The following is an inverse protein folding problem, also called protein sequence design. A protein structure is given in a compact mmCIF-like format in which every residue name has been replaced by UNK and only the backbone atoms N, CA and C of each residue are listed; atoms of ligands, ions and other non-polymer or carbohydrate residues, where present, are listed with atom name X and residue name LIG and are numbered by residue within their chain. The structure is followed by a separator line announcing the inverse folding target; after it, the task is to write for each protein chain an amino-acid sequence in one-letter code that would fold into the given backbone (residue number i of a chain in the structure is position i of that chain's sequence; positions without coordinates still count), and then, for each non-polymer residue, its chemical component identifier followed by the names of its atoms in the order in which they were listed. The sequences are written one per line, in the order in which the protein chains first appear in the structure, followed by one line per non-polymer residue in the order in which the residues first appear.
data_IF_879737253771
#
_entry.id   IF_879737253771
#
_cell.length_a   1.000
_cell.length_b   1.000
_cell.length_c   1.000
_cell.angle_alpha   90.00
_cell.angle_beta   90.00
_cell.angle_gamma   90.00
#
_symmetry.space_group_name_H-M   'P 1'
#
loop_
_entity.id
_entity.type
_entity.pdbx_description
1 polymer ?
#
# COMPACT_ATOMS: atom_id res chain seq x y z
N UNK A 1 23.45 -15.57 53.04
CA UNK A 1 24.03 -16.26 51.39
C UNK A 1 22.92 -15.97 50.58
N UNK A 2 21.70 -16.80 50.98
CA UNK A 2 20.79 -16.97 49.88
C UNK A 2 20.49 -15.65 49.19
N UNK A 3 20.24 -14.70 49.91
CA UNK A 3 20.02 -13.07 49.30
C UNK A 3 20.77 -12.59 48.20
N UNK A 4 22.32 -13.04 48.26
CA UNK A 4 22.96 -12.87 47.11
C UNK A 4 23.10 -13.66 45.92
N UNK A 5 22.59 -14.92 45.78
CA UNK A 5 22.40 -15.78 44.48
C UNK A 5 21.03 -15.51 43.90
N UNK A 6 19.90 -14.80 44.62
CA UNK A 6 18.93 -14.24 43.85
C UNK A 6 18.92 -12.85 43.46
N UNK A 7 19.64 -12.13 43.89
CA UNK A 7 19.96 -10.75 43.08
C UNK A 7 21.01 -10.92 41.69
N UNK A 8 21.95 -12.18 41.88
CA UNK A 8 22.67 -12.30 39.90
C UNK A 8 22.00 -12.84 39.60
N UNK A 9 20.90 -13.82 39.89
CA UNK A 9 20.22 -14.59 39.25
C UNK A 9 18.50 -13.73 38.34
N UNK A 10 18.72 -12.23 39.04
CA UNK A 10 17.80 -11.47 39.01
C UNK A 10 18.69 -10.55 38.05
N UNK A 11 19.81 -10.13 37.73
CA UNK A 11 20.76 -8.76 37.14
C UNK A 11 21.05 -10.10 36.00
N UNK A 12 21.28 -11.44 35.88
CA UNK A 12 21.18 -12.17 34.77
C UNK A 12 20.06 -12.43 33.85
N UNK A 13 18.84 -12.37 34.48
CA UNK A 13 17.90 -12.21 33.53
C UNK A 13 17.46 -11.13 32.94
N UNK A 14 17.52 -9.85 34.11
CA UNK A 14 17.65 -8.72 33.24
C UNK A 14 18.42 -8.26 31.98
N UNK A 15 19.99 -8.30 32.33
CA UNK A 15 20.54 -8.65 31.14
C UNK A 15 20.02 -10.03 30.18
N UNK A 16 19.63 -11.24 30.17
CA UNK A 16 19.12 -11.94 28.98
C UNK A 16 18.12 -11.25 28.20
N UNK A 17 16.89 -10.56 28.96
CA UNK A 17 16.11 -9.87 28.54
C UNK A 17 16.50 -8.94 27.10
N UNK A 18 17.32 -8.16 28.19
CA UNK A 18 18.11 -6.80 27.12
C UNK A 18 19.13 -7.02 26.15
N UNK A 19 19.78 -8.53 26.47
CA UNK A 19 20.28 -8.71 25.08
C UNK A 19 19.31 -9.52 24.19
N UNK A 20 18.29 -10.42 24.58
CA UNK A 20 17.28 -10.50 23.68
C UNK A 20 16.55 -9.86 23.46
N UNK A 21 16.10 -8.35 23.41
CA UNK A 21 15.82 -7.04 23.19
C UNK A 21 16.40 -6.41 21.64
N UNK A 22 18.27 -6.71 21.95
CA UNK A 22 18.74 -5.93 21.27
C UNK A 22 19.08 -7.12 20.40
N UNK A 23 19.36 -8.38 20.23
CA UNK A 23 19.32 -9.26 19.09
C UNK A 23 18.17 -9.16 18.35
N UNK A 24 16.55 -9.13 19.07
CA UNK A 24 15.25 -8.92 18.34
C UNK A 24 15.61 -7.48 17.81
N UNK A 25 15.74 -6.11 18.25
CA UNK A 25 16.55 -4.86 17.06
C UNK A 25 16.99 -5.39 15.95
N UNK A 26 18.23 -6.02 16.42
CA UNK A 26 19.00 -6.70 15.48
C UNK A 26 18.70 -7.39 14.33
N UNK A 27 17.92 -8.23 14.33
CA UNK A 27 16.80 -8.99 13.44
C UNK A 27 16.46 -8.22 12.67
N UNK A 28 16.10 -7.27 12.88
CA UNK A 28 15.17 -5.83 11.90
C UNK A 28 16.40 -5.80 10.92
N UNK A 29 16.50 -6.86 9.75
CA UNK A 29 17.15 -6.42 8.51
C UNK A 29 17.41 -5.45 8.33
N UNK A 30 17.59 -4.22 8.36
CA UNK A 30 17.97 -2.95 8.04
C UNK A 30 18.22 -3.47 6.13
N UNK A 31 17.04 -3.69 5.57
CA UNK A 31 17.28 -4.01 3.97
C UNK A 31 17.79 -2.34 3.74
N UNK A 32 18.89 -2.27 3.14
CA UNK A 32 19.45 -1.07 2.36
C UNK A 32 18.84 -1.57 0.95
N UNK A 33 17.55 -1.32 0.51
CA UNK A 33 16.74 -0.98 -0.81
C UNK A 33 17.60 -0.29 -1.79
N UNK A 34 18.68 0.89 -1.28
CA UNK A 34 19.21 1.39 -2.16
C UNK A 34 20.63 0.69 -3.09
N UNK A 35 20.84 0.00 -2.25
CA UNK A 35 22.06 -1.11 -2.62
C UNK A 35 21.84 -2.32 -3.12
N UNK A 36 20.09 -2.76 -2.75
CA UNK A 36 20.04 -4.03 -2.91
C UNK A 36 19.27 -3.92 -5.01
N UNK A 37 19.02 -2.18 -4.97
CA UNK A 37 18.19 -2.25 -6.47
C UNK A 37 19.23 -1.53 -7.33
N UNK A 38 20.76 -1.13 -6.84
CA UNK A 38 21.50 -1.00 -7.45
C UNK A 38 22.56 -2.10 -7.88
N UNK A 39 22.60 -2.75 -7.46
CA UNK A 39 23.65 -3.88 -7.45
C UNK A 39 22.82 -5.22 -7.53
N UNK A 40 21.83 -5.91 -7.71
CA UNK A 40 21.35 -7.31 -8.14
C UNK A 40 20.31 -6.82 -9.44
N UNK A 41 20.52 -8.10 -10.13
CA UNK A 41 19.13 -8.09 -11.10
C UNK A 41 17.85 -8.46 -10.79
N UNK A 42 16.94 -7.79 -11.04
CA UNK A 42 15.30 -7.62 -11.14
C UNK A 42 15.08 -8.81 -10.05
N UNK A 43 15.26 -9.85 -10.78
CA UNK A 43 14.39 -11.17 -10.81
C UNK A 43 14.94 -11.53 -9.34
N UNK A 44 16.17 -11.67 -8.73
CA UNK A 44 17.09 -12.07 -7.56
C UNK A 44 16.14 -10.89 -6.86
N UNK A 45 16.15 -9.50 -6.66
CA UNK A 45 14.84 -8.91 -5.95
C UNK A 45 13.69 -8.90 -5.59
N UNK A 46 12.82 -9.82 -6.74
CA UNK A 46 11.77 -10.06 -6.70
C UNK A 46 12.02 -11.02 -5.69
N UNK A 47 12.42 -12.06 -6.24
CA UNK A 47 12.39 -13.57 -5.05
C UNK A 47 12.91 -13.14 -3.97
N UNK A 48 13.60 -12.49 -3.32
CA UNK A 48 14.26 -11.93 -2.77
C UNK A 48 12.83 -11.08 -1.55
N UNK A 49 12.53 -10.11 -2.03
CA UNK A 49 11.27 -9.54 -1.87
C UNK A 49 10.13 -10.53 -1.21
N UNK A 50 9.45 -11.39 -1.91
CA UNK A 50 8.64 -12.50 -2.09
C UNK A 50 8.75 -13.52 -1.18
N UNK A 51 9.93 -13.90 -0.75
CA UNK A 51 10.57 -14.65 0.48
C UNK A 51 10.21 -14.38 1.73
N UNK A 52 11.00 -13.05 1.56
CA UNK A 52 10.88 -12.24 2.91
C UNK A 52 9.12 -11.92 3.28
N UNK A 53 8.25 -11.82 2.21
CA UNK A 53 7.37 -12.20 2.54
C UNK A 53 6.49 -13.37 3.30
N UNK A 54 6.63 -13.79 2.93
CA UNK A 54 6.30 -15.29 2.97
C UNK A 54 7.29 -15.74 4.99
N UNK A 55 8.12 -15.18 4.94
CA UNK A 55 8.71 -16.01 6.24
C UNK A 55 8.41 -15.20 7.45
N UNK A 56 8.00 -13.23 7.14
CA UNK A 56 7.58 -12.67 8.19
C UNK A 56 6.30 -12.98 8.13
N UNK A 57 5.63 -14.59 8.67
CA UNK A 57 3.94 -14.64 9.46
C UNK A 57 3.65 -14.02 10.77
N UNK A 58 4.24 -13.29 10.97
CA UNK A 58 4.33 -12.13 11.65
C UNK A 58 3.57 -11.47 11.89
N UNK A 59 2.02 -10.95 12.50
CA UNK A 59 0.83 -10.28 11.82
C UNK A 59 1.02 -8.61 12.80
N UNK A 60 2.21 -8.41 13.65
CA UNK A 60 2.41 -7.21 13.69
C UNK A 60 3.84 -6.60 13.32
N UNK A 61 4.60 -6.77 12.52
CA UNK A 61 5.43 -6.76 11.45
C UNK A 61 5.36 -6.22 10.28
N UNK A 62 5.30 -5.03 10.04
CA UNK A 62 5.32 -4.43 8.54
C UNK A 62 6.34 -5.48 7.91
N UNK A 63 5.47 -6.18 6.64
CA UNK A 63 5.70 -6.96 5.60
C UNK A 63 6.87 -6.00 4.85
N UNK A 64 7.84 -7.04 4.01
CA UNK A 64 9.20 -6.47 3.42
C UNK A 64 8.32 -5.60 2.07
N UNK A 65 7.38 -6.01 1.43
CA UNK A 65 6.81 -5.45 0.50
C UNK A 65 5.82 -4.30 0.89
N UNK A 66 5.58 -3.87 2.10
CA UNK A 66 5.31 -3.16 2.73
C UNK A 66 6.14 -1.83 3.05
N UNK A 67 7.10 -2.62 3.15
CA UNK A 67 8.65 -1.59 3.66
C UNK A 67 9.29 -1.17 2.32
N UNK A 68 9.00 -1.97 1.19
CA UNK A 68 9.70 -1.48 -0.03
C UNK A 68 8.48 -0.53 -0.74
N UNK A 69 7.07 -0.55 -0.09
CA UNK A 69 6.30 0.82 -1.04
C UNK A 69 6.75 1.82 -0.08
N UNK A 70 6.45 1.62 0.87
CA UNK A 70 7.14 2.91 1.83
C UNK A 70 8.08 3.96 1.42
N UNK A 71 9.39 2.81 1.73
CA UNK A 71 10.55 3.35 0.81
C UNK A 71 10.59 4.47 -0.88
N UNK A 72 9.83 3.29 -1.55
CA UNK A 72 9.05 4.12 -3.10
C UNK A 72 8.78 5.64 -2.72
N UNK A 73 7.47 5.21 -1.88
CA UNK A 73 7.00 6.77 -1.67
C UNK A 73 8.03 7.67 -1.16
N UNK A 74 8.71 7.61 -0.06
CA UNK A 74 9.72 8.50 0.28
C UNK A 74 11.26 8.73 -0.77
N UNK A 75 11.13 7.97 -1.68
CA UNK A 75 12.29 8.56 -2.69
C UNK A 75 11.57 9.16 -3.94
N UNK A 76 10.09 9.48 -4.15
CA UNK A 76 9.35 10.01 -4.59
C UNK A 76 8.96 11.64 -4.14
N UNK A 77 8.50 10.77 -2.98
CA UNK A 77 8.09 12.48 -2.24
C UNK A 77 9.63 13.75 -1.86
N UNK A 78 10.58 12.97 -1.86
CA UNK A 78 12.18 13.73 -1.94
C UNK A 78 12.36 13.77 -3.51
N UNK A 79 11.10 13.83 -4.52
CA UNK A 79 11.64 13.76 -6.01
C UNK A 79 11.13 14.93 -6.74
N UNK A 80 10.69 15.54 -8.09
CA UNK A 80 10.83 16.20 -8.78
C UNK A 80 9.55 16.10 -9.08
N UNK A 81 8.91 17.43 -9.03
CA UNK A 81 7.01 18.02 -8.98
C UNK A 81 6.91 17.33 -10.73
N UNK A 82 6.09 16.51 -10.86
CA UNK A 82 5.26 16.19 -12.02
C UNK A 82 4.18 15.89 -12.37
N UNK A 83 3.27 17.27 -13.34
CA UNK A 83 2.04 17.55 -13.29
C UNK A 83 1.43 17.05 -14.32
N UNK A 84 0.81 15.75 -15.04
CA UNK A 84 0.15 15.73 -16.37
C UNK A 84 -1.26 16.45 -16.03
N UNK A 85 -1.91 16.52 -14.98
CA UNK A 85 -2.86 17.87 -14.78
C UNK A 85 -2.77 18.58 -13.71
N UNK A 86 -3.67 19.90 -13.94
CA UNK A 86 -3.34 20.53 -12.70
C UNK A 86 -4.11 19.64 -11.62
N UNK A 87 -5.09 19.75 -12.00
CA UNK A 87 -6.25 18.29 -10.69
C UNK A 87 -5.36 17.03 -10.20
N UNK A 88 -4.45 16.97 -10.94
CA UNK A 88 -3.69 15.42 -10.46
C UNK A 88 -2.35 15.34 -10.42
N UNK A 89 -1.75 16.48 -9.18
CA UNK A 89 -0.26 16.71 -9.24
C UNK A 89 0.07 15.48 -8.94
N UNK A 90 1.24 15.31 -9.24
CA UNK A 90 2.38 13.82 -9.12
C UNK A 90 3.68 14.02 -8.69
N UNK A 91 4.63 13.49 -8.61
CA UNK A 91 6.17 13.40 -8.41
C UNK A 91 7.11 12.41 -9.17
N UNK A 92 7.76 12.47 -9.37
CA UNK A 92 8.72 11.23 -9.84
C UNK A 92 9.97 11.58 -9.20
N UNK A 93 11.12 10.08 -9.14
CA UNK A 93 12.19 10.10 -8.30
C UNK A 93 12.88 11.05 -8.85
N UNK A 94 14.24 11.77 -8.46
CA UNK A 94 15.46 12.16 -9.00
C UNK A 94 16.34 11.04 -9.38
N UNK A 95 16.58 9.92 -9.07
CA UNK A 95 16.80 8.65 -9.86
C UNK A 95 16.18 8.42 -11.24
N UNK A 96 16.57 8.48 -12.49
CA UNK A 96 15.54 7.79 -13.53
C UNK A 96 15.73 6.45 -14.03
N UNK A 97 17.36 5.79 -13.19
CA UNK A 97 17.72 4.36 -13.52
C UNK A 97 17.00 3.86 -12.24
N UNK A 98 16.76 3.90 -11.17
CA UNK A 98 15.81 3.35 -10.42
C UNK A 98 14.57 3.55 -10.34
N UNK A 99 14.18 4.63 -10.74
CA UNK A 99 12.51 4.73 -11.25
C UNK A 99 12.50 3.78 -12.06
N UNK A 100 13.07 3.48 -13.17
CA UNK A 100 12.97 2.61 -13.95
C UNK A 100 12.76 1.11 -13.79
N UNK A 101 13.73 0.56 -12.69
CA UNK A 101 13.99 -0.58 -11.91
C UNK A 101 12.56 -1.02 -10.84
N UNK A 102 11.99 0.24 -10.42
CA UNK A 102 11.14 0.30 -9.25
C UNK A 102 9.53 -0.26 -10.31
N UNK A 103 9.36 0.86 -11.13
CA UNK A 103 8.43 0.52 -11.82
C UNK A 103 8.24 -1.09 -13.05
N UNK A 104 9.33 -1.54 -13.04
CA UNK A 104 9.19 -2.93 -13.87
C UNK A 104 8.89 -4.12 -12.81
N UNK A 105 9.93 -3.60 -11.18
CA UNK A 105 9.02 -4.65 -10.25
C UNK A 105 7.82 -4.83 -10.01
N UNK A 106 7.02 -3.03 -9.50
CA UNK A 106 5.73 -3.14 -9.39
C UNK A 106 4.90 -3.47 -10.44
N UNK A 107 5.33 -4.05 -11.98
CA UNK A 107 4.32 -3.85 -12.68
C UNK A 107 4.57 -5.15 -13.39
N UNK A 108 5.60 -6.29 -13.37
CA UNK A 108 6.06 -6.93 -14.23
C UNK A 108 6.51 -8.45 -13.14
N UNK A 109 7.31 -7.96 -12.32
CA UNK A 109 8.02 -9.01 -10.87
C UNK A 109 7.78 -9.47 -9.74
N UNK A 110 6.50 -8.34 -9.18
CA UNK A 110 6.12 -8.35 -7.67
C UNK A 110 4.72 -8.87 -8.09
N UNK A 111 4.06 -9.39 -9.07
CA UNK A 111 2.60 -9.99 -9.27
C UNK A 111 2.86 -11.68 -9.14
N UNK A 112 1.86 -11.58 -8.51
CA UNK A 112 0.47 -10.95 -8.08
C UNK A 112 0.34 -10.45 -6.50
N UNK A 113 1.46 -10.49 -5.79
CA UNK A 113 1.33 -10.29 -4.44
C UNK A 113 1.29 -8.85 -4.09
N UNK A 114 2.08 -7.84 -5.51
CA UNK A 114 2.05 -6.33 -4.78
C UNK A 114 0.58 -5.71 -4.94
N UNK A 115 -0.42 -6.23 -5.33
CA UNK A 115 -2.01 -5.90 -5.98
C UNK A 115 -2.75 -5.34 -4.20
N UNK A 116 -2.68 -6.43 -3.69
CA UNK A 116 -3.11 -6.28 -2.27
C UNK A 116 -2.35 -4.75 -1.41
N UNK A 117 -1.29 -4.66 -1.20
CA UNK A 117 -0.53 -4.20 -0.66
C UNK A 117 -0.54 -2.91 -1.31
N UNK A 118 -0.61 -2.40 -2.59
CA UNK A 118 -1.29 -1.30 -3.31
C UNK A 118 -2.93 -0.62 -2.91
N UNK A 119 -3.53 -1.41 -3.40
CA UNK A 119 -5.09 -1.37 -2.50
C UNK A 119 -4.90 -0.99 -1.52
N UNK A 120 -4.33 -1.77 -0.23
CA UNK A 120 -3.72 -1.42 0.99
C UNK A 120 -3.54 0.11 1.14
N UNK A 121 -2.71 0.60 0.61
CA UNK A 121 -1.66 1.69 0.93
C UNK A 121 -2.71 3.03 0.36
N UNK A 122 -3.42 2.79 -1.12
CA UNK A 122 -4.65 3.32 -1.41
C UNK A 122 -5.55 3.36 -0.35
N UNK A 123 -5.99 2.79 0.08
CA UNK A 123 -7.24 2.56 1.37
C UNK A 123 -6.54 2.65 2.58
N UNK A 124 -5.48 2.97 2.92
CA UNK A 124 -5.36 3.54 4.29
C UNK A 124 -5.08 5.03 4.01
N UNK A 125 -6.54 5.83 4.86
CA UNK A 125 -6.24 7.61 5.18
C UNK A 125 -4.88 8.14 5.97
N UNK A 126 -3.79 7.43 5.79
CA UNK A 126 -2.50 8.03 6.76
C UNK A 126 -1.89 9.32 5.68
N UNK A 127 -2.03 9.66 4.82
CA UNK A 127 -1.46 10.27 3.88
C UNK A 127 -2.49 11.21 3.34
N UNK A 128 -1.83 12.52 2.76
CA UNK A 128 -2.95 13.30 1.88
C UNK A 128 -3.14 12.63 0.79
N UNK A 129 -4.69 13.02 0.25
CA UNK A 129 -5.14 11.98 -0.95
C UNK A 129 -4.34 11.91 -2.32
N UNK A 130 -3.43 13.33 -2.48
CA UNK A 130 -2.26 13.39 -3.44
C UNK A 130 -1.51 12.96 -3.50
N UNK A 131 -0.80 12.23 -2.23
CA UNK A 131 0.50 11.83 -2.51
C UNK A 131 0.21 10.00 -2.70
N UNK A 132 -1.31 9.57 -2.86
CA UNK A 132 -1.53 8.09 -3.89
C UNK A 132 -1.09 8.12 -4.94
N UNK A 133 -1.18 9.57 -5.64
CA UNK A 133 -0.86 9.64 -7.08
C UNK A 133 1.09 9.65 -7.54
N UNK A 134 1.75 9.72 -6.43
CA UNK A 134 3.22 9.55 -6.48
C UNK A 134 3.12 8.09 -6.85
N UNK A 135 2.70 7.03 -6.16
CA UNK A 135 2.78 5.83 -6.21
C UNK A 135 1.81 5.45 -7.62
N UNK A 136 0.72 5.40 -8.05
CA UNK A 136 0.37 5.84 -8.71
C UNK A 136 0.45 6.01 -9.81
N UNK A 137 1.55 7.05 -10.10
CA UNK A 137 1.97 7.82 -11.61
C UNK A 137 3.46 5.85 -11.68
N UNK A 138 3.67 5.41 -10.68
CA UNK A 138 4.46 4.31 -11.07
C UNK A 138 3.98 2.84 -11.69
N UNK A 139 2.32 2.82 -11.83
CA UNK A 139 1.62 1.73 -11.95
C UNK A 139 1.26 1.89 -13.58
N UNK A 140 1.35 1.72 -14.45
CA UNK A 140 0.70 1.17 -16.06
C UNK A 140 0.14 -0.71 -16.05
N UNK A 141 0.13 -1.29 -14.98
CA UNK A 141 -0.31 -3.09 -15.28
C UNK A 141 -1.64 -2.57 -15.49
N UNK A 142 -2.35 -2.64 -16.80
CA UNK A 142 -3.69 -3.10 -16.46
C UNK A 142 -4.49 -3.80 -15.61
N UNK A 143 -3.70 -5.08 -15.23
CA UNK A 143 -4.46 -5.75 -14.25
C UNK A 143 -4.44 -5.09 -12.77
N UNK A 144 -3.14 -4.33 -12.41
CA UNK A 144 -3.26 -3.87 -11.29
C UNK A 144 -4.51 -2.57 -11.39
N UNK A 145 -4.08 -2.09 -12.60
CA UNK A 145 -5.65 -0.50 -12.69
C UNK A 145 -6.98 -1.60 -12.71
N UNK A 146 -6.96 -2.48 -13.30
CA UNK A 146 -8.75 -3.53 -13.16
C UNK A 146 -9.00 -3.75 -11.73
N UNK A 147 -7.51 -4.21 -10.88
CA UNK A 147 -8.20 -4.34 -9.63
C UNK A 147 -8.59 -3.19 -8.72
N UNK A 148 -7.92 -2.02 -8.79
CA UNK A 148 -8.66 -0.75 -7.99
C UNK A 148 -9.81 -0.30 -8.21
N UNK A 149 -10.11 -0.96 -9.81
CA UNK A 149 -11.36 -0.33 -10.30
C UNK A 149 -12.50 -1.63 -9.66
N UNK A 150 -12.27 -3.02 -9.60
CA UNK A 150 -12.69 -3.83 -9.14
C UNK A 150 -13.20 -3.59 -7.70
N UNK A 151 -12.00 -3.06 -7.14
CA UNK A 151 -12.59 -2.67 -5.71
C UNK A 151 -12.86 -1.31 -5.00
N UNK A 152 -12.60 -0.18 -5.69
CA UNK A 152 -13.46 0.67 -5.86
C UNK A 152 -15.44 0.91 -6.29
N UNK A 153 -15.59 -0.40 -7.19
CA UNK A 153 -17.15 -0.73 -7.26
C UNK A 153 -17.44 -1.82 -6.29
N UNK A 154 -16.95 -2.09 -5.59
CA UNK A 154 -17.17 -2.94 -4.29
C UNK A 154 -17.24 -1.99 -3.02
N UNK A 155 -16.23 -1.04 -3.29
CA UNK A 155 -17.12 0.14 -2.06
C UNK A 155 -18.31 0.95 -2.35
N UNK A 156 -18.14 1.27 -3.93
CA UNK A 156 -18.96 2.18 -4.32
C UNK A 156 -20.42 1.26 -3.75
N UNK A 157 -20.60 -0.08 -4.03
CA UNK A 157 -22.03 -0.77 -3.51
C UNK A 157 -22.01 -0.90 -2.06
N UNK A 158 -20.98 -0.85 -1.04
CA UNK A 158 -21.14 -0.94 -0.04
C UNK A 158 -21.65 0.71 0.91
N UNK A 159 -21.18 1.71 -0.21
CA UNK A 159 -21.80 2.94 0.75
C UNK A 159 -23.20 2.90 0.98
N UNK A 160 -24.42 1.99 0.17
CA UNK A 160 -25.49 2.57 0.09
C UNK A 160 -26.31 0.96 1.47
N UNK A 161 -25.34 0.19 1.73
CA UNK A 161 -25.58 -1.16 2.58
C UNK A 161 -26.10 -0.38 3.78
N UNK A 162 -27.16 -0.36 4.50
CA UNK A 162 -27.97 -0.22 5.61
C UNK A 162 -27.17 -0.02 6.58
N UNK A 163 -27.16 -1.59 6.58
CA UNK A 163 -26.34 -1.80 8.06
C UNK A 163 -24.64 -1.29 8.31
N UNK A 164 -24.31 -1.04 9.22
CA UNK A 164 -23.33 -0.26 9.41
C UNK A 164 -21.95 -1.27 9.26
N UNK A 165 -21.89 -2.05 10.37
CA UNK A 165 -21.08 -2.91 10.42
C UNK A 165 -21.04 -3.86 9.00
N UNK A 166 -21.73 -4.25 8.56
CA UNK A 166 -21.86 -4.70 7.14
C UNK A 166 -21.35 -4.35 5.87
N UNK A 167 -21.42 -2.49 6.58
CA UNK A 167 -20.64 -1.75 5.41
C UNK A 167 -19.28 -1.42 5.13
N UNK A 168 -18.66 -1.94 6.51
CA UNK A 168 -17.40 -0.74 6.70
C UNK A 168 -16.79 -2.74 6.20
N UNK A 169 -17.11 -3.45 6.13
CA UNK A 169 -16.48 -4.59 6.31
C UNK A 169 -15.19 -5.40 5.11
N UNK A 170 -15.84 -4.82 4.24
CA UNK A 170 -14.40 -4.58 2.89
C UNK A 170 -13.25 -3.62 3.17
N UNK A 171 -13.74 -2.47 3.36
CA UNK A 171 -12.68 -1.21 3.75
C UNK A 171 -11.79 -2.01 4.18
N UNK A 172 -12.45 -2.29 6.26
CA UNK A 172 -11.48 -2.96 6.81
C UNK A 172 -10.64 -4.00 6.52
N UNK A 173 -11.18 -5.13 5.52
CA UNK A 173 -10.44 -6.50 4.96
C UNK A 173 -8.91 -5.98 4.30
N UNK A 174 -9.29 -5.10 3.12
CA UNK A 174 -8.30 -4.49 2.68
C UNK A 174 -7.65 -3.64 3.53
N UNK A 175 -7.68 -3.08 4.46
CA UNK A 175 -7.22 -2.07 5.11
C UNK A 175 -5.75 -3.17 6.60
N UNK A 176 -6.37 -4.00 6.46
CA UNK A 176 -6.32 -5.20 7.72
C UNK A 176 -6.39 -4.44 8.44
N UNK A 177 -7.74 -3.95 9.13
CA UNK A 177 -8.21 -3.75 10.68
C UNK A 177 -8.90 -4.98 10.67
N UNK A 178 -9.59 -4.77 12.36
CA UNK A 178 -9.91 -6.39 13.00
C UNK A 178 -11.61 -6.23 12.49
N UNK A 179 -12.10 -6.92 12.48
CA UNK A 179 -13.37 -6.97 12.02
C UNK A 179 -13.88 -5.80 13.26
N UNK A 180 -13.83 -5.84 14.59
CA UNK A 180 -14.33 -5.62 15.36
C UNK A 180 -13.73 -3.56 16.17
N UNK A 181 -12.67 -3.61 15.39
CA UNK A 181 -12.53 -1.92 15.52
C UNK A 181 -13.37 -0.91 15.14
N UNK A 182 -13.10 0.48 15.82
CA UNK A 182 -14.28 1.27 15.17
C UNK A 182 -14.18 1.49 13.90
N UNK A 183 -15.19 1.58 13.23
CA UNK A 183 -15.70 2.14 11.82
C UNK A 183 -14.97 3.31 11.47
N UNK A 184 -14.33 3.90 12.08
CA UNK A 184 -14.48 5.85 11.85
C UNK A 184 -13.45 5.64 10.95
N UNK A 185 -12.29 4.83 10.21
CA UNK A 185 -11.19 4.64 9.50
C UNK A 185 -11.50 4.14 8.23
N UNK A 186 -12.87 3.49 8.44
CA UNK A 186 -12.91 2.47 7.48
C UNK A 186 -14.29 2.91 7.05
N UNK A 187 -14.46 4.15 6.00
CA UNK A 187 -15.72 4.89 5.78
C UNK A 187 -15.49 4.16 4.34
N UNK A 188 -16.75 2.90 3.21
CA UNK A 188 -16.45 3.01 2.43
C UNK A 188 -16.93 4.23 1.35
N UNK A 189 -17.57 5.17 1.79
CA UNK A 189 -17.65 6.43 1.16
C UNK A 189 -15.87 6.84 0.53
N UNK A 190 -15.39 7.32 1.55
CA UNK A 190 -13.75 7.89 2.04
C UNK A 190 -12.76 6.94 1.02
N UNK A 191 -12.87 5.77 0.93
CA UNK A 191 -12.18 4.77 0.70
C UNK A 191 -12.43 4.79 -0.98
N UNK A 192 -13.82 4.32 -2.06
CA UNK A 192 -14.43 4.56 -2.98
C UNK A 192 -14.02 5.77 -3.43
N UNK A 193 -13.97 7.69 -2.86
CA UNK A 193 -13.53 8.31 -3.54
C UNK A 193 -12.30 8.81 -3.37
N UNK A 194 -11.03 8.19 -2.79
CA UNK A 194 -10.23 7.49 -2.91
C UNK A 194 -9.75 7.23 -3.83
N UNK A 195 -10.24 6.42 -4.13
CA UNK A 195 -9.99 5.24 -5.18
C UNK A 195 -10.10 6.10 -6.45
N UNK A 196 -11.14 6.71 -6.11
CA UNK A 196 -11.91 7.45 -7.54
C UNK A 196 -10.97 8.28 -8.19
N UNK A 197 -10.12 9.27 -6.93
CA UNK A 197 -9.23 10.47 -7.76
C UNK A 197 -8.19 9.21 -8.77
N UNK A 198 -7.66 8.00 -8.03
CA UNK A 198 -6.56 7.23 -8.25
C UNK A 198 -6.88 6.92 -10.09
N UNK A 199 -8.63 6.51 -10.38
CA UNK A 199 -8.73 5.91 -11.66
C UNK A 199 -8.97 7.24 -12.28
N UNK A 200 -9.85 8.22 -11.69
CA UNK A 200 -9.54 9.17 -13.12
C UNK A 200 -7.83 9.91 -13.64
N UNK A 201 -7.03 9.87 -12.40
CA UNK A 201 -5.74 9.98 -13.12
C UNK A 201 -5.63 9.12 -13.88
N UNK A 202 -5.43 7.76 -13.92
CA UNK A 202 -5.18 6.77 -14.62
C UNK A 202 -5.90 7.04 -16.27
N UNK A 203 -7.61 7.29 -16.43
CA UNK A 203 -8.10 7.87 -17.25
C UNK A 203 -7.51 9.31 -18.16
N UNK A 204 -6.06 10.37 -17.40
CA UNK A 204 -5.86 10.92 -18.14
C UNK A 204 -4.60 10.84 -18.17
N UNK A 205 -4.07 9.49 -18.11
CA UNK A 205 -2.44 9.14 -18.22
C UNK A 205 -2.10 8.24 -19.15
N UNK A 206 -3.36 7.27 -19.41
CA UNK A 206 -3.59 6.39 -19.81
C UNK A 206 -4.70 5.73 -20.56
N UNK A 207 -4.78 5.37 -22.15
CA UNK A 207 -6.13 5.02 -22.54
C UNK A 207 -6.34 3.83 -22.12
N UNK A 208 -6.96 3.98 -21.01
CA UNK A 208 -7.92 2.33 -19.90
C UNK A 208 -9.18 2.33 -20.29
N UNK A 209 -9.59 3.08 -21.50
CA UNK A 209 -11.39 3.18 -21.82
C UNK A 209 -12.14 1.74 -22.08
N UNK A 210 -11.14 0.77 -22.54
CA UNK A 210 -11.32 -0.68 -22.85
C UNK A 210 -12.04 -1.13 -20.89
N UNK A 211 -11.26 -0.58 -19.68
CA UNK A 211 -11.93 -1.04 -18.56
C UNK A 211 -12.73 -0.73 -17.46
N UNK A 212 -12.85 0.99 -17.90
CA UNK A 212 -13.82 1.45 -17.22
C UNK A 212 -13.75 3.08 -18.16
N UNK A 213 -15.20 3.86 -17.87
CA UNK A 213 -15.09 5.21 -18.70
C UNK A 213 -15.31 5.88 -17.06
N UNK A 214 -15.41 7.43 -17.38
CA UNK A 214 -14.94 8.66 -16.51
C UNK A 214 -17.00 8.54 -15.82
N UNK A 215 -17.90 7.79 -16.46
CA UNK A 215 -19.24 7.33 -16.11
C UNK A 215 -19.61 6.42 -15.14
N UNK A 216 -18.67 6.02 -15.22
CA UNK A 216 -18.79 4.59 -14.40
C UNK A 216 -17.84 4.85 -12.75
N UNK A 217 -17.57 5.91 -12.92
CA UNK A 217 -16.81 6.83 -11.20
C UNK A 217 -17.55 7.46 -10.86
N UNK A 218 -18.69 7.64 -11.29
CA UNK A 218 -19.72 8.67 -10.60
C UNK A 218 -20.18 7.81 -8.79
N UNK A 219 -19.81 8.40 -8.13
CA UNK A 219 -20.29 7.83 -6.79
C UNK A 219 -21.67 7.95 -7.03
N UNK A 220 -22.75 8.26 -7.41
CA UNK A 220 -23.99 8.34 -7.50
C UNK A 220 -24.61 7.81 -9.14
N UNK A 221 -25.88 7.15 -9.27
CA UNK A 221 -26.22 7.11 -10.06
C UNK A 221 -26.62 8.38 -10.63
N UNK A 222 -26.72 8.55 -11.93
CA UNK A 222 -27.23 9.33 -12.67
C UNK A 222 -28.58 8.58 -13.15
N UNK A 223 -29.47 8.89 -12.45
CA UNK A 223 -30.85 8.68 -13.00
C UNK A 223 -31.00 9.42 -14.41
N UNK A 224 -30.50 8.65 -15.72
CA UNK A 224 -30.59 9.54 -16.78
C UNK A 224 -32.26 9.69 -16.56
N UNK A 225 -33.25 10.50 -16.40
CA UNK A 225 -35.03 10.58 -16.91
C UNK A 225 -34.80 9.74 -17.81
N UNK A 226 -35.67 8.58 -17.91
CA UNK A 226 -36.07 8.25 -18.78
C UNK A 226 -36.62 8.64 -19.47
N UNK A 227 -36.46 8.49 -21.03
CA UNK A 227 -36.83 9.29 -21.95
C UNK A 227 -38.73 8.47 -22.41
N UNK A 228 -39.74 9.37 -21.90
CA UNK A 228 -40.62 8.98 -21.89
C UNK A 228 -41.43 9.84 -23.88
#
# INVERSE_FOLDING_TARGET
MEDFLEKSMESNKENERLAGAEDDLLKTQLIDFDELLRNNELQLVAQRLSEGALEMADFMKKDIIDRFLDFVFFKVQTGNMDIPSMAYPTKRMLDNELEKKVIELINKHLYPEIIFRLLKFFTRNVHEADTNLYIANLVYSEVIIKSIYDTYQMFKRDIFVGNRDKRTLNVKRIQQYSSRSENKLSSPLDAAARMKYILEFFLIKYDVTHLYTREDLLLYKVDRPDSD
#
